data_IF_371429945873
#
_entry.id   IF_371429945873
#
_cell.length_a   1.000
_cell.length_b   1.000
_cell.length_c   1.000
_cell.angle_alpha   90.00
_cell.angle_beta   90.00
_cell.angle_gamma   90.00
#
_symmetry.space_group_name_H-M   'P 1'
#
loop_
_entity.id
_entity.type
_entity.pdbx_description
1 polymer ?
#
# COMPACT_ATOMS: atom_id res chain seq x y z
N UNK A 1 17.79 3.75 -39.33
CA UNK A 1 18.62 3.75 -38.04
C UNK A 1 18.39 3.68 -36.54
N UNK A 2 18.38 2.52 -36.00
CA UNK A 2 17.56 2.06 -34.85
C UNK A 2 19.46 2.65 -33.82
N UNK A 3 19.24 4.03 -33.15
CA UNK A 3 19.98 3.76 -32.12
C UNK A 3 19.37 3.75 -30.94
N UNK A 4 19.93 2.81 -30.11
CA UNK A 4 19.10 2.75 -28.83
C UNK A 4 19.25 4.01 -27.49
N UNK A 5 17.89 4.58 -27.41
CA UNK A 5 18.13 5.37 -26.11
C UNK A 5 17.61 4.73 -25.00
N UNK A 6 17.72 3.59 -24.70
CA UNK A 6 17.01 2.80 -23.31
C UNK A 6 17.68 3.26 -22.33
N UNK A 7 18.23 3.68 -21.82
CA UNK A 7 18.94 3.95 -20.53
C UNK A 7 18.69 5.86 -19.81
N UNK A 8 18.37 6.58 -20.44
CA UNK A 8 17.98 7.50 -19.88
C UNK A 8 16.43 7.80 -19.77
N UNK A 9 15.44 6.94 -19.95
CA UNK A 9 14.06 7.06 -19.67
C UNK A 9 13.58 6.33 -18.42
N UNK A 10 14.62 5.55 -17.47
CA UNK A 10 14.22 4.88 -16.43
C UNK A 10 14.87 5.53 -15.35
N UNK A 11 15.90 6.19 -15.15
CA UNK A 11 16.08 7.42 -14.05
C UNK A 11 15.24 8.71 -13.73
N UNK A 12 14.65 9.24 -14.75
CA UNK A 12 13.65 9.94 -15.08
C UNK A 12 12.11 9.24 -14.64
N UNK A 13 11.77 8.21 -14.49
CA UNK A 13 10.95 7.84 -14.62
C UNK A 13 10.80 7.23 -12.89
N UNK A 14 12.17 6.49 -11.94
CA UNK A 14 11.87 6.43 -10.90
C UNK A 14 12.02 8.04 -10.04
N UNK A 15 12.72 8.93 -10.63
CA UNK A 15 12.76 10.46 -9.68
C UNK A 15 11.41 11.01 -9.92
N UNK A 16 10.54 10.63 -11.06
CA UNK A 16 9.21 10.78 -11.17
C UNK A 16 8.58 10.39 -10.00
N UNK A 17 8.28 8.73 -9.77
CA UNK A 17 7.76 8.25 -9.03
C UNK A 17 7.83 8.70 -7.64
N UNK A 18 9.00 8.79 -7.08
CA UNK A 18 9.45 8.98 -5.89
C UNK A 18 8.76 10.79 -5.65
N UNK A 19 9.03 11.85 -6.16
CA UNK A 19 8.05 12.95 -6.04
C UNK A 19 7.02 13.23 -6.28
N UNK A 20 6.12 12.26 -6.95
CA UNK A 20 4.63 11.96 -7.03
C UNK A 20 4.43 11.75 -5.97
N UNK A 21 5.11 10.57 -5.47
CA UNK A 21 4.53 9.35 -4.37
C UNK A 21 4.86 10.58 -2.93
N UNK A 22 5.76 11.15 -2.48
CA UNK A 22 5.81 12.14 -1.48
C UNK A 22 4.98 13.10 -1.65
N UNK A 23 4.44 13.43 -2.56
CA UNK A 23 2.73 14.60 -2.09
C UNK A 23 1.62 13.71 -1.99
N UNK A 24 1.73 12.30 -2.36
CA UNK A 24 0.34 11.59 -2.26
C UNK A 24 0.19 11.51 -0.10
N UNK A 25 -1.10 11.79 0.19
CA UNK A 25 -1.37 11.96 1.07
C UNK A 25 -2.02 10.64 1.81
N UNK A 26 -2.00 9.65 2.79
CA UNK A 26 -2.72 8.65 3.39
C UNK A 26 -3.45 8.59 4.04
N UNK A 27 -4.86 8.68 4.65
CA UNK A 27 -5.44 8.41 5.67
C UNK A 27 -4.95 7.67 6.30
N UNK A 28 -5.37 8.18 7.92
CA UNK A 28 -4.87 7.23 9.25
C UNK A 28 -6.16 7.36 10.13
N UNK A 29 -6.61 6.28 10.23
CA UNK A 29 -7.54 6.29 11.23
C UNK A 29 -7.04 5.50 12.46
N UNK A 30 -7.10 6.36 13.56
CA UNK A 30 -6.49 5.51 15.31
C UNK A 30 -7.36 4.88 16.50
N UNK A 31 -7.05 4.36 16.60
CA UNK A 31 -7.67 3.46 17.98
C UNK A 31 -8.93 3.28 17.50
N UNK A 32 -9.10 2.37 16.30
CA UNK A 32 -10.40 1.71 15.60
C UNK A 32 -10.70 0.57 16.27
N UNK A 33 -12.00 0.67 16.72
CA UNK A 33 -12.49 -0.90 17.25
C UNK A 33 -12.97 -1.76 16.35
N UNK A 34 -12.02 -2.85 16.85
CA UNK A 34 -12.60 -3.81 15.69
C UNK A 34 -13.61 -4.86 16.59
N UNK A 35 -15.25 -4.60 15.75
CA UNK A 35 -16.67 -5.25 16.30
C UNK A 35 -16.41 -6.66 15.94
N UNK A 36 -16.05 -6.85 14.55
CA UNK A 36 -15.92 -8.35 14.06
C UNK A 36 -15.14 -9.54 14.30
N UNK A 37 -14.75 -10.27 14.76
CA UNK A 37 -13.95 -11.42 14.78
C UNK A 37 -13.93 -12.77 13.17
N UNK A 38 -13.68 -13.63 13.33
CA UNK A 38 -13.70 -14.97 12.71
C UNK A 38 -14.96 -15.36 12.97
N UNK A 39 -15.59 -15.77 12.23
CA UNK A 39 -16.97 -16.86 12.79
C UNK A 39 -16.67 -18.44 12.71
N UNK A 40 -17.65 -19.15 12.79
CA UNK A 40 -17.55 -20.56 13.05
C UNK A 40 -16.93 -21.10 11.30
N UNK A 41 -16.98 -20.20 10.23
CA UNK A 41 -16.82 -20.63 8.72
C UNK A 41 -15.83 -19.58 8.32
N UNK A 42 -15.31 -19.83 7.41
CA UNK A 42 -14.62 -18.77 6.76
C UNK A 42 -15.24 -17.92 6.26
N UNK A 43 -16.37 -17.83 5.62
CA UNK A 43 -17.01 -16.80 5.04
C UNK A 43 -18.20 -16.13 5.98
N UNK A 44 -17.86 -16.54 7.39
CA UNK A 44 -18.91 -16.12 8.47
C UNK A 44 -17.86 -14.51 9.50
N UNK A 45 -18.66 -13.99 10.14
CA UNK A 45 -18.22 -12.97 10.92
C UNK A 45 -19.15 -13.35 12.42
N UNK A 46 -18.59 -12.89 13.46
CA UNK A 46 -18.95 -12.91 14.29
C UNK A 46 -18.67 -11.73 14.81
N UNK A 47 -19.92 -11.06 15.65
CA UNK A 47 -20.01 -10.00 16.56
C UNK A 47 -18.64 -10.58 18.03
N UNK A 48 -17.62 -9.61 18.33
CA UNK A 48 -16.70 -9.30 19.58
C UNK A 48 -17.58 -9.17 20.41
N UNK A 49 -17.60 -10.03 21.87
CA UNK A 49 -18.00 -9.39 23.41
C UNK A 49 -17.23 -7.89 23.52
N UNK A 50 -17.75 -6.59 24.04
CA UNK A 50 -17.23 -5.70 24.38
C UNK A 50 -16.15 -5.40 24.79
N UNK A 51 -15.88 -7.05 25.74
CA UNK A 51 -14.61 -6.55 26.83
C UNK A 51 -13.16 -6.95 26.20
N UNK A 52 -13.69 -7.68 24.63
CA UNK A 52 -12.47 -8.50 23.57
C UNK A 52 -12.42 -7.75 22.90
N UNK A 53 -13.02 -6.10 22.51
CA UNK A 53 -12.56 -5.62 21.20
C UNK A 53 -11.40 -5.38 21.04
N UNK A 54 -10.72 -5.01 20.18
CA UNK A 54 -8.96 -4.55 20.21
C UNK A 54 -9.05 -3.52 19.72
N UNK A 55 -8.36 -2.64 19.72
CA UNK A 55 -8.27 -1.10 19.27
C UNK A 55 -7.10 -1.64 18.50
N UNK A 56 -7.21 -0.57 16.72
CA UNK A 56 -6.15 -1.16 15.84
C UNK A 56 -6.04 0.38 15.22
N UNK A 57 -5.56 0.69 14.28
CA UNK A 57 -4.76 1.35 13.80
C UNK A 57 -4.76 1.28 12.73
N UNK A 58 -5.53 1.85 11.33
CA UNK A 58 -6.03 1.57 9.92
C UNK A 58 -5.64 2.55 8.97
N UNK A 59 -4.62 2.75 7.90
CA UNK A 59 -4.47 3.18 6.98
C UNK A 59 -5.31 2.82 5.68
N UNK A 60 -6.00 4.01 5.67
CA UNK A 60 -6.39 4.12 4.35
C UNK A 60 -5.67 4.57 3.05
N UNK A 61 -5.79 4.07 1.94
CA UNK A 61 -5.07 4.22 0.85
C UNK A 61 -5.75 3.22 -0.21
N UNK A 62 -5.42 4.35 -1.48
CA UNK A 62 -5.98 3.15 -3.00
C UNK A 62 -4.91 2.86 -4.00
N UNK A 63 -4.95 2.44 -4.73
CA UNK A 63 -4.06 2.25 -5.99
C UNK A 63 -5.01 2.64 -7.32
N UNK A 64 -4.29 2.94 -8.08
CA UNK A 64 -4.85 3.23 -9.76
C UNK A 64 -5.78 1.93 -9.89
N UNK A 65 -6.87 2.00 -10.47
CA UNK A 65 -8.07 0.96 -10.93
C UNK A 65 -6.99 0.87 -12.85
N UNK A 66 -6.63 -0.10 -12.87
CA UNK A 66 -6.06 -0.61 -13.90
C UNK A 66 -7.14 -1.28 -14.83
N UNK A 67 -8.33 -1.49 -14.21
CA UNK A 67 -9.55 -2.38 -15.05
C UNK A 67 -10.78 -1.65 -15.37
N UNK A 68 -10.56 -0.29 -14.96
CA UNK A 68 -11.28 0.53 -14.98
C UNK A 68 -11.88 0.65 -16.78
N UNK A 69 -13.33 0.46 -16.79
CA UNK A 69 -13.31 0.14 -18.32
C UNK A 69 -13.56 2.17 -19.34
N UNK A 70 -13.65 2.97 -18.37
CA UNK A 70 -13.19 3.93 -18.91
C UNK A 70 -12.16 4.42 -19.35
N UNK A 71 -11.05 3.76 -19.35
CA UNK A 71 -9.57 3.87 -20.12
C UNK A 71 -8.56 4.12 -18.68
N UNK A 72 -8.32 3.64 -17.72
CA UNK A 72 -7.43 3.66 -16.29
C UNK A 72 -6.23 2.51 -16.73
N UNK A 73 -6.36 1.99 -17.61
CA UNK A 73 -4.99 1.27 -18.59
C UNK A 73 -4.24 1.46 -19.54
N UNK A 74 -5.36 2.80 -20.36
CA UNK A 74 -4.81 3.58 -21.89
C UNK A 74 -3.69 4.37 -21.04
N UNK A 75 -3.46 5.36 -20.37
CA UNK A 75 -2.69 6.64 -19.81
C UNK A 75 -0.99 5.60 -20.12
N UNK A 76 -0.08 6.34 -20.88
CA UNK A 76 0.82 5.96 -20.68
C UNK A 76 1.48 6.29 -19.13
N UNK A 77 1.28 6.61 -18.38
CA UNK A 77 1.66 7.23 -17.19
C UNK A 77 1.22 5.94 -15.66
N UNK A 78 0.38 5.35 -16.46
CA UNK A 78 -0.26 4.34 -15.10
C UNK A 78 0.45 3.64 -14.42
N UNK A 79 1.09 3.13 -15.35
CA UNK A 79 2.10 2.40 -14.31
C UNK A 79 3.33 3.39 -13.67
N UNK A 80 3.44 4.18 -13.87
CA UNK A 80 4.05 5.24 -13.05
C UNK A 80 3.66 5.66 -11.57
N UNK A 81 2.23 6.09 -12.01
CA UNK A 81 1.26 6.30 -10.96
C UNK A 81 0.55 5.25 -9.83
N UNK A 82 0.45 3.95 -10.52
CA UNK A 82 0.40 2.71 -9.49
C UNK A 82 1.76 2.59 -8.40
N UNK A 83 2.88 2.90 -8.98
CA UNK A 83 4.23 2.63 -7.94
C UNK A 83 4.39 3.42 -7.27
N UNK A 84 3.88 5.25 -7.76
CA UNK A 84 3.98 5.76 -6.66
C UNK A 84 2.82 6.24 -5.63
N UNK A 85 0.94 5.42 -5.93
CA UNK A 85 -0.03 5.02 -5.09
C UNK A 85 0.68 3.76 -4.10
N UNK A 86 1.56 2.85 -4.58
CA UNK A 86 1.81 1.43 -4.16
C UNK A 86 2.80 2.27 -2.83
N UNK A 87 4.12 2.79 -3.73
CA UNK A 87 5.29 3.57 -2.61
C UNK A 87 4.53 4.49 -1.76
N UNK A 88 3.71 5.31 -1.91
CA UNK A 88 2.93 6.16 -0.69
C UNK A 88 1.83 5.15 0.30
N UNK A 89 1.43 4.10 0.00
CA UNK A 89 0.76 3.42 0.38
C UNK A 89 1.38 2.79 1.85
N UNK A 90 2.30 1.85 1.13
CA UNK A 90 3.40 1.00 2.22
C UNK A 90 4.35 1.91 2.87
N UNK A 91 4.77 2.98 2.30
CA UNK A 91 5.56 4.02 3.43
C UNK A 91 4.55 4.41 4.42
N UNK A 92 2.91 4.79 4.00
CA UNK A 92 2.61 5.55 5.11
C UNK A 92 2.14 4.68 5.86
N UNK A 93 2.23 3.23 5.60
CA UNK A 93 1.61 2.07 6.48
C UNK A 93 2.65 1.98 7.72
N UNK A 94 4.12 2.11 7.09
CA UNK A 94 5.37 1.97 8.35
C UNK A 94 5.03 3.42 9.09
N UNK A 95 5.34 3.87 8.44
CA UNK A 95 5.37 5.89 9.54
C UNK A 95 4.45 5.63 9.74
N UNK A 96 2.98 5.47 9.43
CA UNK A 96 1.87 5.12 10.87
C UNK A 96 2.19 4.44 12.09
N UNK A 97 2.87 2.81 11.64
CA UNK A 97 3.43 2.24 13.00
C UNK A 97 4.27 3.26 13.88
N UNK A 98 5.27 3.54 13.55
CA UNK A 98 6.38 4.09 13.92
C UNK A 98 6.02 5.23 14.90
N UNK A 99 5.43 6.17 14.17
CA UNK A 99 4.54 7.24 15.17
C UNK A 99 3.49 6.97 16.25
N UNK A 100 2.47 5.99 16.09
CA UNK A 100 1.73 5.52 16.54
C UNK A 100 2.44 4.23 17.80
N UNK A 101 3.77 4.11 17.36
CA UNK A 101 4.42 3.02 18.04
C UNK A 101 4.43 1.90 17.94
N UNK A 102 3.42 1.13 17.07
CA UNK A 102 2.75 -0.30 17.10
C UNK A 102 4.28 -1.05 17.01
N UNK A 103 3.93 -2.57 17.25
CA UNK A 103 5.21 -3.66 17.30
C UNK A 103 4.09 -4.29 16.15
N UNK A 104 2.84 -4.69 15.49
CA UNK A 104 2.51 -5.48 14.44
C UNK A 104 2.05 -4.46 13.47
N UNK A 105 2.08 -4.91 12.30
CA UNK A 105 1.52 -4.00 11.30
C UNK A 105 1.11 -5.29 10.11
N UNK A 106 -0.22 -5.12 9.70
CA UNK A 106 -0.65 -5.92 8.96
C UNK A 106 -1.00 -5.56 7.36
N UNK A 107 -0.04 -5.80 6.32
CA UNK A 107 0.10 -5.33 5.33
C UNK A 107 -0.81 -6.22 3.95
N UNK A 108 -1.66 -5.51 3.24
CA UNK A 108 -2.68 -6.43 2.14
C UNK A 108 -2.20 -6.06 0.90
N UNK A 109 -2.15 -6.43 -0.21
CA UNK A 109 -2.21 -6.30 -1.92
C UNK A 109 -2.89 -5.48 -1.91
N UNK A 110 -2.73 -3.90 -2.02
CA UNK A 110 -3.62 -2.73 -2.60
C UNK A 110 -3.39 -2.65 -3.76
N UNK A 111 -4.81 -2.88 -4.62
CA UNK A 111 -4.92 -2.85 -5.81
C UNK A 111 -4.90 -3.75 -6.32
N UNK A 112 -4.08 -5.08 -5.85
CA UNK A 112 -3.98 -6.45 -6.27
C UNK A 112 -5.18 -7.22 -6.90
N UNK A 113 -6.34 -6.88 -6.61
CA UNK A 113 -7.87 -7.81 -7.03
C UNK A 113 -8.30 -6.78 -7.50
N UNK A 114 -9.71 -6.13 -7.27
CA UNK A 114 -10.44 -5.91 -8.63
C UNK A 114 -9.64 -4.81 -9.68
N UNK A 115 -8.49 -4.22 -8.89
CA UNK A 115 -8.20 -2.82 -9.64
C UNK A 115 -6.70 -3.55 -10.40
N UNK A 116 -6.65 -4.72 -10.50
CA UNK A 116 -5.64 -5.56 -11.04
C UNK A 116 -4.09 -4.79 -11.29
N UNK A 117 -3.90 -4.38 -10.08
CA UNK A 117 -2.49 -3.75 -10.02
C UNK A 117 -1.41 -5.20 -9.86
N UNK A 118 -0.42 -5.30 -10.93
CA UNK A 118 0.53 -6.39 -11.26
C UNK A 118 1.16 -6.84 -9.50
N UNK A 119 1.27 -7.98 -8.82
CA UNK A 119 1.65 -8.29 -7.89
C UNK A 119 2.85 -8.12 -8.02
N UNK A 120 3.84 -7.66 -8.92
CA UNK A 120 5.36 -7.82 -8.97
C UNK A 120 5.49 -6.11 -8.08
N UNK A 121 4.33 -5.44 -8.89
CA UNK A 121 4.64 -3.77 -7.98
C UNK A 121 4.42 -3.67 -7.34
N UNK A 122 3.50 -4.90 -5.91
CA UNK A 122 2.96 -4.75 -4.87
C UNK A 122 4.25 -5.00 -4.21
N UNK A 123 4.40 -6.61 -4.12
CA UNK A 123 6.20 -7.12 -3.34
C UNK A 123 7.25 -6.06 -3.36
N UNK A 124 7.49 -5.36 -4.60
CA UNK A 124 8.32 -4.31 -4.86
C UNK A 124 8.40 -3.32 -3.84
N UNK A 125 7.11 -2.80 -3.65
CA UNK A 125 6.92 -1.50 -2.93
C UNK A 125 6.77 -1.67 -1.53
N UNK A 126 6.03 -3.20 -1.38
CA UNK A 126 6.18 -3.96 -0.02
C UNK A 126 7.88 -4.47 0.71
N UNK A 127 8.56 -4.49 0.09
CA UNK A 127 10.11 -4.94 -0.02
C UNK A 127 10.63 -3.28 0.49
N UNK A 128 10.70 -2.44 -0.73
CA UNK A 128 11.48 -1.25 -0.03
C UNK A 128 11.23 -0.56 0.63
N UNK A 129 9.50 -0.50 1.11
CA UNK A 129 9.47 0.31 2.50
C UNK A 129 10.02 -0.58 3.63
N UNK A 130 9.70 -1.81 3.43
CA UNK A 130 10.24 -2.60 4.96
C UNK A 130 11.74 -2.63 4.66
N UNK A 131 12.33 -2.55 3.76
CA UNK A 131 13.75 -1.93 3.52
C UNK A 131 14.33 -0.77 4.34
N UNK A 132 13.37 0.23 4.13
CA UNK A 132 13.67 1.86 4.45
C UNK A 132 13.29 1.43 6.20
N UNK A 133 12.34 0.96 5.93
CA UNK A 133 11.11 2.03 7.75
C UNK A 133 11.73 0.46 8.42
N UNK A 134 11.50 -0.78 7.99
CA UNK A 134 11.67 -1.93 9.44
C UNK A 134 12.64 -1.42 10.27
N UNK A 135 14.16 -1.24 10.22
CA UNK A 135 15.29 -0.90 11.00
C UNK A 135 14.98 0.61 11.72
N UNK A 136 13.76 1.16 11.85
CA UNK A 136 13.55 2.25 12.37
C UNK A 136 12.02 2.13 12.95
N UNK A 137 11.76 1.12 12.99
CA UNK A 137 10.51 0.90 13.89
C UNK A 137 10.53 -0.51 15.19
N UNK A 138 9.71 -0.49 15.65
CA UNK A 138 9.45 -1.43 16.72
C UNK A 138 8.57 -2.62 16.29
N UNK A 139 8.32 -3.06 14.74
CA UNK A 139 8.00 -3.89 14.37
C UNK A 139 8.76 -5.22 14.68
N UNK A 140 8.14 -6.50 15.12
CA UNK A 140 8.78 -7.71 15.18
C UNK A 140 8.71 -8.56 13.94
N UNK A 141 9.92 -9.10 13.99
CA UNK A 141 10.10 -10.34 12.96
C UNK A 141 9.42 -11.42 13.33
#
# INVERSE_FOLDING_TARGET
PIVANGAASVADGAASVAAVADRIRVGLHTDAQVIFGRGPSRDTLSVLPPASRPLVDQVLSASINLRDPLGGSAHPQSELLVKACLRAAYRGAYLSAIVRGRRLLLLTLVGGGVFGTPERFIFEAIADAHKEWAPRSQLVE
#
